data_IF_649507687080
#
_entry.id   IF_649507687080
#
_cell.length_a   1.000
_cell.length_b   1.000
_cell.length_c   1.000
_cell.angle_alpha   90.00
_cell.angle_beta   90.00
_cell.angle_gamma   90.00
#
_symmetry.space_group_name_H-M   'P 1'
#
loop_
_entity.id
_entity.type
_entity.pdbx_description
1 polymer ?
#
# COMPACT_ATOMS: atom_id res chain seq x y z
N UNK A 1 -19.96 4.32 -6.98
CA UNK A 1 -18.60 3.67 -7.80
C UNK A 1 -18.42 2.08 -6.54
N UNK A 2 -18.59 0.89 -6.77
CA UNK A 2 -18.07 -0.46 -5.57
C UNK A 2 -17.12 -0.59 -5.56
N UNK A 3 -16.58 -0.81 -4.35
CA UNK A 3 -15.34 -1.49 -4.20
C UNK A 3 -15.03 -2.40 -4.72
N UNK A 4 -14.22 -2.93 -4.92
CA UNK A 4 -13.81 -3.79 -5.59
C UNK A 4 -12.12 -4.79 -4.82
N UNK A 5 -12.36 -5.83 -4.19
CA UNK A 5 -10.85 -6.03 -3.36
C UNK A 5 -10.03 -6.83 -4.44
N UNK A 6 -9.26 -5.62 -4.84
CA UNK A 6 -8.01 -5.94 -5.44
C UNK A 6 -7.01 -6.26 -4.69
N UNK A 7 -6.65 -5.41 -3.67
CA UNK A 7 -6.20 -4.68 -2.77
C UNK A 7 -5.74 -6.41 -1.84
N UNK A 8 -4.18 -6.55 -1.23
CA UNK A 8 -4.75 -7.64 -0.37
C UNK A 8 -5.03 -6.54 0.79
N UNK A 9 -5.67 -8.40 1.52
CA UNK A 9 -6.31 -7.78 2.56
C UNK A 9 -4.98 -8.06 3.54
N UNK A 10 -5.67 -7.02 4.75
CA UNK A 10 -4.21 -6.91 5.91
C UNK A 10 -5.13 -7.25 6.84
N UNK A 11 -4.25 -7.29 7.97
CA UNK A 11 -4.09 -7.37 9.32
C UNK A 11 -4.12 -6.10 9.97
N UNK A 12 -5.39 -5.37 11.10
CA UNK A 12 -4.34 -4.33 11.55
C UNK A 12 -4.44 -4.74 13.13
N UNK A 13 -3.21 -4.05 13.55
CA UNK A 13 -3.43 -4.16 15.25
C UNK A 13 -3.17 -2.82 15.54
N UNK A 14 -3.84 -2.02 16.45
CA UNK A 14 -4.49 -0.39 17.19
C UNK A 14 -3.41 -0.84 18.14
N UNK A 15 -2.43 0.15 18.63
CA UNK A 15 -1.46 -0.22 19.81
C UNK A 15 -1.77 1.11 20.72
N UNK A 16 -2.68 2.57 19.82
CA UNK A 16 -2.51 4.07 20.31
C UNK A 16 -3.32 4.76 18.79
N UNK A 17 -4.03 5.85 19.39
CA UNK A 17 -4.52 6.88 18.42
C UNK A 17 -3.95 6.67 17.38
N UNK A 18 -2.17 6.98 17.18
CA UNK A 18 -1.25 7.58 16.38
C UNK A 18 -0.56 6.17 15.87
N UNK A 19 -0.57 4.68 16.65
CA UNK A 19 0.26 3.86 16.05
C UNK A 19 -0.59 2.82 16.12
N UNK A 20 -0.35 2.18 14.23
CA UNK A 20 -0.82 1.33 14.18
C UNK A 20 -0.05 0.20 13.50
N UNK A 21 -0.14 -1.18 13.48
CA UNK A 21 0.65 -2.11 12.83
C UNK A 21 0.25 -2.94 11.97
N UNK A 22 0.09 -2.76 10.22
CA UNK A 22 -0.39 -3.51 9.57
C UNK A 22 0.77 -4.66 8.96
N UNK A 23 -0.04 -5.70 8.76
CA UNK A 23 0.76 -6.82 7.40
C UNK A 23 -0.20 -7.17 6.96
N UNK A 24 0.02 -8.15 5.53
CA UNK A 24 -0.20 -8.60 4.56
C UNK A 24 -0.99 -9.94 5.00
N UNK A 25 -2.59 -10.49 5.19
CA UNK A 25 -2.84 -11.72 5.16
C UNK A 25 -3.10 -12.88 4.11
N UNK A 26 -2.08 -11.93 2.71
CA UNK A 26 -2.23 -12.60 1.52
C UNK A 26 -1.26 -12.45 1.04
N UNK A 27 -0.22 -13.70 0.14
CA UNK A 27 0.85 -12.81 -0.83
C UNK A 27 0.48 -11.33 -1.35
N UNK A 28 1.47 -10.51 -1.36
CA UNK A 28 1.20 -9.00 -2.26
C UNK A 28 2.24 -9.51 -3.23
N UNK A 29 0.66 -8.91 -4.49
CA UNK A 29 1.40 -8.53 -5.49
C UNK A 29 2.58 -7.96 -6.27
N UNK A 30 3.16 -7.65 -6.89
CA UNK A 30 4.32 -6.61 -7.24
C UNK A 30 4.12 -5.38 -7.33
N UNK A 31 2.79 -4.95 -7.61
CA UNK A 31 2.14 -3.90 -7.56
C UNK A 31 2.23 -3.40 -6.36
N UNK A 32 1.61 -3.94 -5.31
CA UNK A 32 1.31 -3.93 -3.72
C UNK A 32 2.40 -3.83 -3.16
N UNK A 33 3.30 -4.80 -3.75
CA UNK A 33 4.91 -4.67 -3.13
C UNK A 33 5.38 -3.26 -3.04
N UNK A 34 5.44 -3.11 -4.67
CA UNK A 34 6.19 -2.05 -5.12
C UNK A 34 5.43 -0.75 -4.70
N UNK A 35 4.11 -0.75 -3.73
CA UNK A 35 3.79 0.43 -3.38
C UNK A 35 4.39 0.74 -2.45
N UNK A 36 4.79 -0.33 -0.62
CA UNK A 36 5.73 0.19 -0.31
C UNK A 36 7.26 0.98 -0.43
N UNK A 37 7.80 0.57 -1.14
CA UNK A 37 8.92 1.76 -2.12
C UNK A 37 8.73 3.08 -2.70
N UNK A 38 7.52 2.64 -3.22
CA UNK A 38 6.82 4.03 -3.89
C UNK A 38 6.78 4.77 -2.89
N UNK A 39 6.56 4.79 -1.41
CA UNK A 39 5.76 5.78 -0.56
C UNK A 39 7.10 5.47 0.67
N UNK A 40 8.54 5.24 0.24
CA UNK A 40 10.08 5.32 1.45
C UNK A 40 9.76 4.63 2.22
N UNK A 41 9.98 2.95 1.80
CA UNK A 41 10.21 1.62 2.62
C UNK A 41 11.82 2.04 3.84
N UNK A 42 11.25 1.87 4.43
CA UNK A 42 12.88 1.69 5.12
C UNK A 42 12.58 -0.06 5.75
N UNK A 43 14.00 -0.25 5.76
CA UNK A 43 14.18 -1.66 6.41
C UNK A 43 14.70 -1.01 7.77
N UNK A 44 14.59 -2.35 8.85
CA UNK A 44 15.30 -2.62 10.35
C UNK A 44 16.54 -1.71 10.39
N UNK A 45 17.07 -1.68 9.33
CA UNK A 45 18.80 -1.60 9.54
C UNK A 45 18.92 -0.05 8.81
N UNK A 46 17.91 0.17 8.21
CA UNK A 46 18.26 1.60 7.88
C UNK A 46 17.29 2.46 8.76
N UNK A 47 16.50 1.70 9.66
CA UNK A 47 16.20 2.76 10.54
C UNK A 47 17.33 2.91 11.97
N UNK A 48 17.97 1.86 11.58
CA UNK A 48 19.10 2.24 12.91
C UNK A 48 20.13 2.69 12.58
N UNK A 49 20.71 2.90 11.54
CA UNK A 49 21.27 3.81 10.46
C UNK A 49 21.49 5.20 10.45
N UNK A 50 19.97 5.36 10.49
CA UNK A 50 19.07 6.62 10.70
C UNK A 50 19.76 7.42 9.07
N UNK A 51 18.96 6.37 7.86
CA UNK A 51 19.23 6.43 6.91
C UNK A 51 17.85 6.61 5.69
N UNK A 52 18.04 8.49 5.69
CA UNK A 52 16.71 8.94 4.59
C UNK A 52 16.85 7.97 3.48
N UNK A 53 15.00 7.41 2.98
CA UNK A 53 15.40 6.92 1.80
C UNK A 53 14.25 7.83 0.94
N UNK A 54 14.57 7.70 -0.05
CA UNK A 54 13.44 8.79 -1.41
C UNK A 54 11.88 7.54 -1.57
N UNK A 55 10.95 8.72 -1.60
CA UNK A 55 9.33 8.15 -1.78
C UNK A 55 8.14 9.22 -2.15
N UNK A 56 7.43 8.99 -2.24
CA UNK A 56 6.39 9.72 -3.29
C UNK A 56 5.76 9.84 -1.91
N UNK A 57 5.02 11.31 -1.47
CA UNK A 57 3.86 11.91 -1.05
C UNK A 57 2.28 11.35 -1.83
N UNK A 58 1.37 11.94 -0.82
CA UNK A 58 0.17 11.92 -1.61
C UNK A 58 -0.59 12.97 -2.61
N UNK A 59 0.55 14.45 -2.29
CA UNK A 59 0.40 14.73 -3.11
C UNK A 59 1.56 15.01 -5.05
N UNK A 60 1.56 13.87 -5.00
CA UNK A 60 2.72 13.39 -6.06
C UNK A 60 4.12 13.88 -6.29
N UNK A 61 4.36 14.50 -4.80
CA UNK A 61 6.04 14.92 -5.07
C UNK A 61 6.58 14.16 -4.61
N UNK A 62 7.88 13.16 -5.31
CA UNK A 62 9.21 13.10 -4.76
C UNK A 62 10.13 13.62 -3.69
N UNK A 63 9.93 13.30 -2.93
CA UNK A 63 10.90 13.57 -1.71
C UNK A 63 12.02 13.01 -1.69
N UNK A 64 13.18 13.49 -2.04
CA UNK A 64 14.74 13.20 -2.03
C UNK A 64 15.57 13.85 -1.07
N UNK A 65 15.80 12.73 0.06
CA UNK A 65 16.91 13.30 0.98
C UNK A 65 18.35 14.19 0.58
N UNK A 66 18.56 15.25 1.25
CA UNK A 66 19.52 15.93 1.02
C UNK A 66 20.44 16.32 2.75
N UNK A 67 21.58 16.36 2.70
CA UNK A 67 22.56 16.80 4.07
C UNK A 67 21.13 17.39 5.20
N UNK A 68 20.87 18.34 4.79
CA UNK A 68 20.62 18.86 5.30
C UNK A 68 18.54 19.00 5.71
N UNK A 69 17.90 18.46 4.47
CA UNK A 69 16.42 18.52 4.74
C UNK A 69 16.40 17.52 3.49
N UNK A 70 15.28 17.98 2.71
CA UNK A 70 15.02 17.06 1.75
C UNK A 70 14.72 18.09 -0.13
N UNK A 71 14.49 17.72 -0.91
CA UNK A 71 13.85 18.15 -2.14
C UNK A 71 13.04 17.58 -2.59
N UNK A 72 11.95 18.48 -3.33
CA UNK A 72 10.33 17.94 -3.50
C UNK A 72 10.46 17.90 -5.31
N UNK A 73 10.21 17.35 -5.63
CA UNK A 73 9.76 17.27 -7.62
C UNK A 73 8.21 16.76 -7.70
N UNK A 74 7.48 16.83 -8.91
CA UNK A 74 5.92 16.63 -9.26
C UNK A 74 6.68 14.98 -9.79
N UNK A 75 6.10 14.17 -9.58
CA UNK A 75 6.04 12.86 -10.57
C UNK A 75 5.74 13.02 -11.77
N UNK A 76 4.13 13.61 -11.83
CA UNK A 76 3.66 13.84 -13.19
C UNK A 76 4.19 14.34 -13.96
N UNK A 77 3.74 13.35 -15.07
CA UNK A 77 4.92 13.30 -16.54
C UNK A 77 6.21 13.16 -16.56
N UNK A 78 6.86 12.49 -15.16
CA UNK A 78 8.19 12.07 -15.32
C UNK A 78 8.06 10.52 -14.58
N UNK A 79 6.69 9.73 -14.70
CA UNK A 79 6.94 8.66 -13.65
C UNK A 79 8.06 7.21 -14.14
N UNK A 80 8.34 7.36 -15.67
CA UNK A 80 9.24 6.60 -15.67
C UNK A 80 10.68 6.65 -15.23
N UNK A 81 10.98 8.21 -15.13
CA UNK A 81 12.14 8.87 -13.90
C UNK A 81 12.15 7.90 -12.47
N UNK A 82 10.74 8.44 -12.13
CA UNK A 82 10.20 8.33 -10.70
C UNK A 82 10.68 6.36 -10.32
N UNK A 83 9.80 6.02 -11.42
CA UNK A 83 10.40 4.52 -11.00
C UNK A 83 11.34 4.01 -11.81
N UNK A 84 12.45 4.61 -12.29
CA UNK A 84 13.89 3.61 -11.96
C UNK A 84 14.44 4.45 -10.73
N UNK A 85 14.26 5.50 -10.46
CA UNK A 85 14.72 6.18 -9.04
C UNK A 85 14.70 5.50 -8.24
N UNK A 86 13.24 4.72 -7.82
CA UNK A 86 12.64 3.97 -6.72
C UNK A 86 12.93 2.47 -6.77
N UNK A 87 13.35 2.36 -7.84
CA UNK A 87 13.61 0.82 -8.87
C UNK A 87 12.45 0.02 -8.50
N UNK A 88 11.07 0.51 -9.00
CA UNK A 88 9.84 0.29 -8.73
C UNK A 88 9.55 -0.10 -10.03
N UNK A 89 8.63 -0.91 -10.66
CA UNK A 89 7.34 -0.89 -12.16
C UNK A 89 6.72 0.40 -12.25
N UNK A 90 7.28 1.28 -13.36
CA UNK A 90 6.51 1.96 -14.50
C UNK A 90 4.83 1.96 -13.66
N UNK A 91 4.09 0.43 -14.01
CA UNK A 91 2.66 0.48 -13.63
C UNK A 91 2.36 1.08 -12.48
N UNK A 92 3.15 0.55 -11.01
CA UNK A 92 2.82 1.00 -10.48
C UNK A 92 2.61 2.59 -10.10
N UNK A 93 3.65 2.96 -10.62
CA UNK A 93 4.09 4.68 -10.69
C UNK A 93 2.55 5.27 -11.31
N UNK A 94 2.20 4.76 -12.35
CA UNK A 94 0.63 5.03 -13.44
C UNK A 94 -0.43 4.44 -12.45
N UNK A 95 0.02 3.72 -11.52
CA UNK A 95 -1.58 3.65 -10.99
C UNK A 95 -1.24 4.33 -9.58
N UNK A 96 -0.24 4.56 -9.31
CA UNK A 96 -0.84 5.56 -8.06
C UNK A 96 -1.26 6.86 -8.49
N UNK A 97 -0.58 7.71 -9.54
CA UNK A 97 -0.74 8.76 -10.34
C UNK A 97 -2.40 9.39 -10.78
N UNK A 98 -2.76 8.04 -11.05
CA UNK A 98 -4.21 7.57 -11.87
C UNK A 98 -5.06 8.23 -10.47
N UNK A 99 -4.56 6.75 -9.19
CA UNK A 99 -5.72 6.87 -8.49
C UNK A 99 -5.90 7.99 -7.84
N UNK A 100 -4.47 8.89 -7.08
CA UNK A 100 -4.51 9.96 -6.72
C UNK A 100 -5.13 11.31 -7.62
N UNK A 101 -4.97 11.47 -8.73
CA UNK A 101 -5.84 12.50 -9.35
C UNK A 101 -7.36 12.09 -9.27
N UNK A 102 -7.64 10.76 -9.76
CA UNK A 102 -9.26 10.43 -9.89
C UNK A 102 -9.80 10.94 -8.47
N UNK A 103 -9.16 10.52 -7.56
CA UNK A 103 -9.74 10.92 -6.33
C UNK A 103 -9.83 12.25 -6.31
N UNK A 104 -9.17 12.95 -6.00
CA UNK A 104 -9.41 14.42 -6.28
C UNK A 104 -10.45 14.45 -6.87
N UNK A 105 -10.93 14.49 -8.16
CA UNK A 105 -11.86 13.94 -9.56
C UNK A 105 -13.37 13.64 -8.76
N UNK A 106 -13.05 12.68 -8.75
CA UNK A 106 -14.91 11.93 -8.14
C UNK A 106 -14.56 10.82 -7.24
N UNK A 107 -13.52 11.36 -5.66
CA UNK A 107 -13.35 10.85 -4.52
C UNK A 107 -13.36 9.94 -4.22
N UNK A 108 -13.33 9.09 -3.00
CA UNK A 108 -12.31 8.20 -2.74
C UNK A 108 -13.11 6.81 -3.22
N UNK A 109 -12.97 5.90 -3.29
CA UNK A 109 -13.53 4.25 -3.65
C UNK A 109 -13.46 4.00 -1.82
N UNK A 110 -14.48 3.44 -1.36
CA UNK A 110 -14.71 2.78 -0.04
C UNK A 110 -13.87 1.48 0.40
N UNK A 111 -13.96 1.34 1.60
CA UNK A 111 -13.35 0.13 1.80
C UNK A 111 -14.31 -1.60 1.48
N UNK A 112 -13.77 -2.19 1.13
CA UNK A 112 -14.77 -3.24 0.87
C UNK A 112 -15.65 -4.34 1.91
N UNK A 113 -14.58 -4.23 2.94
CA UNK A 113 -14.35 -5.07 3.69
C UNK A 113 -13.74 -4.43 4.76
N UNK A 114 -14.19 -3.84 6.17
CA UNK A 114 -13.71 -3.33 7.53
C UNK A 114 -14.75 -4.59 8.70
N UNK A 115 -13.75 -5.20 9.27
CA UNK A 115 -14.59 -6.17 10.34
C UNK A 115 -13.44 -5.91 11.37
N UNK A 116 -14.02 -5.86 12.57
CA UNK A 116 -13.18 -5.74 13.96
C UNK A 116 -13.35 -6.96 14.14
N UNK A 117 -12.09 -7.45 15.26
CA UNK A 117 -11.89 -8.93 16.09
C UNK A 117 -12.63 -9.17 17.48
N UNK A 118 -12.79 -10.04 17.64
CA UNK A 118 -13.21 -10.25 19.15
C UNK A 118 -11.57 -10.86 19.87
N UNK A 119 -12.29 -10.74 21.11
CA UNK A 119 -10.48 -11.08 21.65
C UNK A 119 -10.40 -13.04 21.70
N UNK A 120 -11.43 -13.62 21.68
CA UNK A 120 -11.28 -15.41 21.08
C UNK A 120 -11.05 -15.63 19.39
N UNK A 121 -11.16 -14.32 18.39
CA UNK A 121 -11.02 -13.95 17.15
C UNK A 121 -9.53 -14.14 16.96
N UNK A 122 -9.24 -14.84 15.73
CA UNK A 122 -8.15 -14.79 15.04
C UNK A 122 -7.95 -14.40 13.66
N UNK A 123 -7.11 -13.39 13.16
CA UNK A 123 -6.95 -13.57 11.55
C UNK A 123 -7.53 -14.21 10.83
N UNK A 124 -6.55 -15.27 10.64
CA UNK A 124 -6.52 -16.30 9.89
C UNK A 124 -8.08 -16.97 10.06
N UNK A 125 -8.85 -17.12 11.65
CA UNK A 125 -9.92 -17.89 11.17
C UNK A 125 -11.25 -17.28 10.26
N UNK A 126 -11.04 -15.46 10.57
CA UNK A 126 -11.73 -14.18 9.78
C UNK A 126 -11.67 -14.33 8.67
N UNK A 127 -10.59 -14.38 8.35
CA UNK A 127 -10.23 -14.68 6.94
C UNK A 127 -10.49 -16.36 6.05
N UNK A 128 -10.61 -17.04 6.92
CA UNK A 128 -11.34 -18.57 6.59
C UNK A 128 -12.71 -18.33 6.21
N UNK A 129 -13.47 -17.73 6.75
CA UNK A 129 -15.10 -17.64 6.75
C UNK A 129 -15.21 -16.33 6.00
N UNK A 130 -14.40 -15.64 5.42
CA UNK A 130 -14.59 -14.48 4.65
C UNK A 130 -14.04 -15.30 3.13
N UNK A 131 -13.36 -16.03 3.01
CA UNK A 131 -13.29 -16.27 1.60
C UNK A 131 -14.34 -17.73 1.77
N UNK A 132 -14.87 -18.09 2.31
CA UNK A 132 -16.34 -19.10 2.15
C UNK A 132 -17.21 -18.50 2.00
N UNK A 133 -17.62 -17.82 2.27
CA UNK A 133 -18.82 -16.90 1.91
C UNK A 133 -19.03 -15.37 1.09
N UNK A 134 -17.40 -14.90 0.54
CA UNK A 134 -17.26 -14.12 -0.33
C UNK A 134 -16.38 -14.44 -1.46
N UNK A 135 -17.04 -14.40 -2.90
CA UNK A 135 -16.45 -15.40 -3.91
C UNK A 135 -14.77 -14.15 -4.25
N UNK A 136 -15.75 -13.03 -4.18
CA UNK A 136 -14.52 -12.05 -4.29
C UNK A 136 -13.11 -11.84 -3.90
N UNK A 137 -13.26 -11.90 -2.15
CA UNK A 137 -12.22 -12.43 -1.46
C UNK A 137 -11.20 -13.64 -1.73
N UNK A 138 -12.51 -14.71 -2.22
CA UNK A 138 -11.85 -15.97 -2.51
C UNK A 138 -11.01 -15.87 -4.24
N UNK A 139 -11.27 -15.00 -4.77
CA UNK A 139 -10.71 -14.78 -6.01
C UNK A 139 -9.56 -14.10 -5.58
N UNK A 140 -9.15 -13.25 -4.64
CA UNK A 140 -8.58 -12.11 -4.51
C UNK A 140 -6.79 -13.64 -3.58
N UNK A 141 -7.24 -14.38 -2.71
CA UNK A 141 -6.97 -16.10 -2.25
C UNK A 141 -6.11 -16.71 -3.30
N UNK A 142 -7.15 -17.21 -4.18
CA UNK A 142 -7.01 -18.13 -5.74
C UNK A 142 -5.78 -17.53 -6.36
N UNK A 143 -5.48 -16.55 -6.32
CA UNK A 143 -4.00 -16.36 -7.76
C UNK A 143 -3.44 -16.44 -7.37
N UNK A 144 -2.64 -17.41 -6.40
CA UNK A 144 -1.44 -17.74 -5.83
C UNK A 144 -1.04 -18.95 -5.45
N UNK A 145 -1.67 -20.00 -5.88
CA UNK A 145 -1.94 -21.48 -5.37
C UNK A 145 -1.84 -22.32 -6.68
N UNK A 146 -1.04 -21.40 -7.54
CA UNK A 146 -0.35 -22.08 -8.83
C UNK A 146 0.96 -21.98 -8.81
#
# INVERSE_FOLDING_TARGET
>A
MQATPFYAVKGYIELDEQRCVSFPLVKLRNVERDFYRFSGEASLSTLKEDIRVSGVDKRLMLIEPTLRGHTESSIVGREETVAHILGISLNTVLDRVHALLRRDEVGRTGVFIKRELSPDETFEMILKKLVDQNPAVRRRLKLYGK
#
